data_IF_145349097415
#
_entry.id   IF_145349097415
#
_cell.length_a   1.000
_cell.length_b   1.000
_cell.length_c   1.000
_cell.angle_alpha   90.00
_cell.angle_beta   90.00
_cell.angle_gamma   90.00
#
_symmetry.space_group_name_H-M   'P 1'
#
loop_
_entity.id
_entity.type
_entity.pdbx_description
1 polymer ?
2 polymer ?
3 non-polymer ?
4 non-polymer ?
5 non-polymer ?
6 water ?
#
# COMPACT_ATOMS: atom_id res chain seq x y z
N UNK A 1 -28.97 10.18 6.47
CA UNK A 1 -30.10 10.51 5.59
C UNK A 1 -29.82 11.71 4.68
N UNK A 2 -30.21 12.91 5.13
CA UNK A 2 -30.18 14.09 4.28
C UNK A 2 -29.20 15.19 4.70
N UNK A 3 -28.16 15.40 3.89
CA UNK A 3 -27.28 16.56 4.04
C UNK A 3 -25.99 16.39 4.84
N UNK A 4 -25.20 17.47 4.87
CA UNK A 4 -23.88 17.50 5.50
C UNK A 4 -23.86 17.28 7.01
N UNK A 5 -24.72 17.98 7.75
CA UNK A 5 -24.75 17.78 9.19
C UNK A 5 -25.18 16.34 9.49
N UNK A 6 -25.99 15.77 8.60
CA UNK A 6 -26.40 14.38 8.72
C UNK A 6 -25.28 13.41 8.34
N UNK A 7 -24.45 13.80 7.37
CA UNK A 7 -23.30 12.97 7.00
C UNK A 7 -22.31 12.92 8.18
N UNK A 8 -22.05 14.09 8.78
CA UNK A 8 -21.18 14.15 9.96
C UNK A 8 -21.71 13.25 11.07
N UNK A 9 -23.02 13.26 11.30
CA UNK A 9 -23.66 12.43 12.31
C UNK A 9 -23.55 10.94 12.01
N UNK A 10 -23.65 10.59 10.73
CA UNK A 10 -23.56 9.20 10.31
C UNK A 10 -22.14 8.68 10.46
N UNK A 11 -21.16 9.53 10.10
CA UNK A 11 -19.76 9.20 10.31
C UNK A 11 -19.51 8.92 11.79
N UNK A 12 -20.05 9.78 12.65
CA UNK A 12 -19.88 9.62 14.09
C UNK A 12 -20.52 8.31 14.56
N UNK A 13 -21.65 7.96 13.96
CA UNK A 13 -22.34 6.73 14.31
C UNK A 13 -21.50 5.50 13.94
N UNK A 14 -20.89 5.52 12.75
CA UNK A 14 -20.01 4.43 12.33
C UNK A 14 -18.80 4.30 13.27
N UNK A 15 -18.20 5.43 13.62
CA UNK A 15 -17.04 5.41 14.51
C UNK A 15 -17.39 4.84 15.88
N UNK A 16 -18.61 5.12 16.34
CA UNK A 16 -19.05 4.69 17.66
C UNK A 16 -19.11 3.17 17.77
N UNK A 17 -19.25 2.49 16.63
CA UNK A 17 -19.28 1.03 16.61
C UNK A 17 -17.91 0.44 16.93
N UNK A 18 -16.86 1.23 16.73
CA UNK A 18 -15.53 0.81 17.09
C UNK A 18 -14.87 0.05 15.96
N UNK A 19 -13.60 -0.35 16.16
CA UNK A 19 -12.85 -1.05 15.13
C UNK A 19 -13.40 -2.44 14.81
N UNK A 20 -13.17 -2.90 13.59
CA UNK A 20 -13.55 -4.25 13.19
C UNK A 20 -12.87 -5.27 14.11
N UNK A 21 -13.50 -6.41 14.33
CA UNK A 21 -12.88 -7.44 15.16
C UNK A 21 -11.77 -8.07 14.35
N UNK A 22 -10.65 -8.40 15.00
CA UNK A 22 -9.46 -8.89 14.28
C UNK A 22 -9.79 -10.04 13.36
N UNK A 23 -9.32 -9.93 12.12
CA UNK A 23 -9.55 -10.97 11.14
C UNK A 23 -8.20 -11.61 10.83
N UNK A 24 -8.12 -12.94 10.96
CA UNK A 24 -6.87 -13.66 10.71
C UNK A 24 -6.54 -13.81 9.22
N UNK A 25 -5.26 -13.64 8.90
CA UNK A 25 -4.75 -13.88 7.55
C UNK A 25 -5.02 -15.32 7.13
N UNK A 26 -5.26 -15.55 5.85
CA UNK A 26 -5.51 -16.91 5.35
C UNK A 26 -4.39 -17.86 5.75
N UNK A 27 -3.15 -17.41 5.58
CA UNK A 27 -1.97 -18.19 5.90
C UNK A 27 -1.07 -17.43 6.84
N UNK A 28 -0.23 -18.15 7.59
CA UNK A 28 0.92 -17.51 8.24
C UNK A 28 1.86 -16.92 7.22
N UNK A 29 2.73 -16.02 7.67
CA UNK A 29 3.83 -15.55 6.85
C UNK A 29 4.52 -16.80 6.34
N UNK A 30 4.72 -16.91 5.04
CA UNK A 30 5.25 -18.16 4.52
C UNK A 30 6.19 -17.96 3.32
N UNK A 31 7.14 -18.87 3.18
CA UNK A 31 8.18 -18.70 2.18
C UNK A 31 7.67 -18.78 0.73
N UNK A 32 6.73 -19.70 0.44
CA UNK A 32 6.26 -19.72 -0.95
C UNK A 32 5.64 -18.42 -1.44
N UNK A 33 4.86 -17.76 -0.59
CA UNK A 33 4.28 -16.49 -1.03
C UNK A 33 5.32 -15.36 -1.01
N UNK A 34 6.27 -15.42 -0.09
CA UNK A 34 7.40 -14.50 -0.19
C UNK A 34 8.11 -14.70 -1.54
N UNK A 35 8.36 -15.95 -1.91
CA UNK A 35 9.02 -16.23 -3.18
C UNK A 35 8.24 -15.67 -4.38
N UNK A 36 6.92 -15.86 -4.41
CA UNK A 36 6.10 -15.32 -5.50
C UNK A 36 6.24 -13.82 -5.58
N UNK A 37 6.28 -13.18 -4.42
CA UNK A 37 6.30 -11.71 -4.37
C UNK A 37 7.66 -11.16 -4.81
N UNK A 38 8.76 -11.68 -4.26
CA UNK A 38 10.08 -11.14 -4.62
C UNK A 38 10.36 -11.44 -6.10
N UNK A 39 9.87 -12.59 -6.57
CA UNK A 39 9.93 -12.95 -7.99
C UNK A 39 9.28 -11.90 -8.90
N UNK A 40 8.05 -11.52 -8.56
CA UNK A 40 7.30 -10.59 -9.40
C UNK A 40 7.81 -9.15 -9.25
N UNK A 41 8.11 -8.75 -8.02
CA UNK A 41 8.56 -7.38 -7.72
C UNK A 41 9.99 -7.19 -8.25
N UNK A 42 10.73 -8.29 -8.33
CA UNK A 42 12.11 -8.24 -8.80
C UNK A 42 13.08 -7.74 -7.72
N UNK A 43 12.68 -7.83 -6.46
CA UNK A 43 13.53 -7.49 -5.30
C UNK A 43 14.44 -8.65 -4.89
N UNK A 44 15.75 -8.51 -5.13
CA UNK A 44 16.69 -9.60 -4.88
C UNK A 44 17.33 -9.57 -3.49
N UNK A 45 16.79 -8.75 -2.59
CA UNK A 45 17.27 -8.67 -1.21
C UNK A 45 17.40 -10.04 -0.56
N UNK A 46 18.65 -10.45 -0.24
CA UNK A 46 18.91 -11.80 0.24
C UNK A 46 18.18 -12.19 1.51
N UNK A 47 17.84 -11.22 2.36
CA UNK A 47 17.27 -11.56 3.66
C UNK A 47 15.85 -12.15 3.57
N UNK A 48 15.19 -11.98 2.42
CA UNK A 48 13.85 -12.55 2.22
C UNK A 48 13.91 -14.02 1.80
N UNK A 49 15.09 -14.50 1.39
CA UNK A 49 15.17 -15.83 0.79
C UNK A 49 16.34 -16.70 1.28
N UNK A 50 17.17 -16.20 2.18
CA UNK A 50 18.36 -16.94 2.60
C UNK A 50 18.65 -16.73 4.10
N UNK A 51 18.44 -17.80 4.87
CA UNK A 51 18.53 -17.76 6.34
C UNK A 51 19.88 -17.18 6.79
N UNK A 52 20.93 -17.57 6.09
CA UNK A 52 22.29 -17.16 6.45
C UNK A 52 22.46 -15.65 6.25
N UNK A 53 21.90 -15.15 5.16
CA UNK A 53 22.03 -13.73 4.77
C UNK A 53 21.17 -12.84 5.67
N UNK A 54 20.07 -13.41 6.13
CA UNK A 54 19.17 -12.73 7.05
C UNK A 54 19.76 -12.76 8.45
N UNK A 55 21.09 -12.68 8.53
CA UNK A 55 21.76 -12.66 9.81
C UNK A 55 22.95 -11.70 9.79
N UNK A 56 23.55 -11.50 8.63
CA UNK A 56 24.63 -10.52 8.51
C UNK A 56 24.04 -9.11 8.67
N UNK A 57 22.76 -8.98 8.33
CA UNK A 57 22.06 -7.72 8.48
C UNK A 57 21.37 -7.65 9.85
N UNK A 58 21.46 -8.73 10.61
CA UNK A 58 21.04 -8.70 12.00
C UNK A 58 19.70 -9.31 12.39
N UNK A 59 19.09 -10.05 11.45
CA UNK A 59 17.79 -10.70 11.72
C UNK A 59 18.01 -12.12 12.24
N UNK A 60 16.95 -12.75 12.79
CA UNK A 60 17.15 -14.14 13.27
C UNK A 60 17.42 -15.13 12.14
N UNK A 61 16.52 -15.15 11.17
CA UNK A 61 16.68 -15.90 9.93
C UNK A 61 15.88 -15.12 8.90
N UNK A 62 15.47 -15.77 7.81
CA UNK A 62 14.65 -15.11 6.79
C UNK A 62 13.52 -14.28 7.39
N UNK A 63 13.41 -13.03 6.94
CA UNK A 63 12.31 -12.16 7.32
C UNK A 63 11.45 -11.85 6.07
N UNK A 64 10.16 -11.60 6.29
CA UNK A 64 9.27 -11.18 5.18
C UNK A 64 9.52 -9.73 4.84
N UNK A 65 9.39 -9.37 3.56
CA UNK A 65 9.42 -7.96 3.15
C UNK A 65 8.38 -7.17 3.94
N UNK A 66 8.80 -6.08 4.57
CA UNK A 66 7.84 -5.25 5.32
C UNK A 66 6.63 -4.89 4.46
N UNK A 67 6.86 -4.55 3.18
CA UNK A 67 5.80 -4.13 2.29
C UNK A 67 4.85 -5.27 1.91
N UNK A 68 5.09 -6.47 2.43
CA UNK A 68 4.15 -7.59 2.22
C UNK A 68 3.04 -7.61 3.28
N UNK A 69 3.07 -6.70 4.25
CA UNK A 69 2.21 -6.86 5.42
C UNK A 69 0.72 -6.94 4.98
N UNK A 70 0.34 -6.11 4.03
CA UNK A 70 -1.05 -6.07 3.58
C UNK A 70 -1.39 -7.34 2.78
N UNK A 71 -0.40 -7.93 2.14
CA UNK A 71 -0.66 -9.12 1.32
C UNK A 71 -1.26 -10.29 2.13
N UNK A 72 -0.77 -10.50 3.36
CA UNK A 72 -1.18 -11.67 4.14
C UNK A 72 -2.69 -11.67 4.41
N UNK A 73 -3.28 -10.48 4.58
CA UNK A 73 -4.68 -10.37 4.95
C UNK A 73 -5.62 -9.91 3.81
N UNK A 74 -5.13 -9.91 2.57
CA UNK A 74 -5.98 -9.61 1.42
C UNK A 74 -7.12 -10.62 1.39
N UNK A 75 -8.32 -10.16 1.02
CA UNK A 75 -9.52 -10.99 1.00
C UNK A 75 -9.45 -12.17 0.05
N UNK A 76 -8.73 -12.01 -1.06
CA UNK A 76 -8.63 -13.12 -2.01
C UNK A 76 -9.72 -13.08 -3.07
N UNK A 77 -9.66 -14.05 -3.96
CA UNK A 77 -10.57 -14.11 -5.08
C UNK A 77 -12.02 -14.23 -4.59
N UNK A 78 -12.84 -13.24 -4.94
CA UNK A 78 -14.24 -13.24 -4.54
C UNK A 78 -14.54 -13.06 -3.05
N UNK A 79 -13.59 -12.55 -2.29
CA UNK A 79 -13.81 -12.34 -0.86
C UNK A 79 -14.71 -11.15 -0.57
N UNK A 80 -15.43 -11.22 0.55
CA UNK A 80 -16.31 -10.14 0.98
C UNK A 80 -15.95 -9.65 2.38
N UNK A 81 -15.78 -8.34 2.54
CA UNK A 81 -15.45 -7.73 3.83
C UNK A 81 -16.48 -8.11 4.90
N UNK A 82 -16.01 -8.33 6.13
CA UNK A 82 -16.93 -8.57 7.24
C UNK A 82 -17.80 -7.33 7.48
N UNK A 83 -18.92 -7.52 8.18
CA UNK A 83 -19.91 -6.46 8.31
C UNK A 83 -19.38 -5.32 9.18
N UNK A 84 -18.46 -5.65 10.09
CA UNK A 84 -17.97 -4.65 11.03
C UNK A 84 -16.76 -3.86 10.51
N UNK A 85 -16.35 -4.10 9.27
CA UNK A 85 -15.40 -3.22 8.59
C UNK A 85 -16.06 -1.89 8.25
N UNK A 86 -15.56 -0.78 8.84
CA UNK A 86 -16.22 0.52 8.63
C UNK A 86 -16.20 0.99 7.16
N UNK A 87 -15.29 0.46 6.35
CA UNK A 87 -15.20 0.82 4.93
C UNK A 87 -16.53 0.64 4.24
N UNK A 88 -17.17 -0.50 4.49
CA UNK A 88 -18.48 -0.77 3.90
C UNK A 88 -19.49 0.35 4.11
N UNK A 89 -19.86 0.63 5.37
CA UNK A 89 -20.86 1.66 5.67
C UNK A 89 -20.49 3.02 5.11
N UNK A 90 -19.21 3.35 5.15
CA UNK A 90 -18.77 4.69 4.76
C UNK A 90 -18.89 4.87 3.23
N UNK A 91 -18.58 3.84 2.45
CA UNK A 91 -18.75 3.92 1.01
C UNK A 91 -20.22 4.04 0.67
N UNK A 92 -21.02 3.19 1.29
CA UNK A 92 -22.46 3.16 1.13
C UNK A 92 -23.08 4.52 1.45
N UNK A 93 -22.63 5.11 2.54
CA UNK A 93 -23.10 6.44 2.94
C UNK A 93 -22.87 7.46 1.84
N UNK A 94 -21.65 7.52 1.33
CA UNK A 94 -21.29 8.56 0.38
C UNK A 94 -21.81 8.30 -1.03
N UNK A 95 -21.95 7.03 -1.41
CA UNK A 95 -22.55 6.68 -2.70
C UNK A 95 -23.99 7.21 -2.75
N UNK A 96 -24.73 6.96 -1.67
CA UNK A 96 -26.12 7.37 -1.59
C UNK A 96 -26.27 8.88 -1.62
N UNK A 97 -25.27 9.59 -1.09
CA UNK A 97 -25.29 11.05 -1.12
C UNK A 97 -24.84 11.60 -2.47
N UNK A 98 -24.56 10.70 -3.42
CA UNK A 98 -24.20 11.11 -4.76
C UNK A 98 -22.71 11.18 -5.05
N UNK A 99 -21.88 10.93 -4.04
CA UNK A 99 -20.44 10.96 -4.23
C UNK A 99 -19.96 9.58 -4.72
N UNK A 100 -20.37 9.23 -5.93
CA UNK A 100 -20.27 7.86 -6.43
C UNK A 100 -18.86 7.45 -6.84
N UNK A 101 -18.03 8.43 -7.24
CA UNK A 101 -16.67 8.14 -7.65
C UNK A 101 -15.75 7.92 -6.46
N UNK A 102 -14.62 7.25 -6.70
CA UNK A 102 -13.62 6.99 -5.67
C UNK A 102 -12.22 6.92 -6.27
N UNK A 103 -11.25 7.45 -5.55
CA UNK A 103 -9.82 7.24 -5.83
C UNK A 103 -9.05 7.23 -4.52
N UNK A 104 -8.02 6.41 -4.47
CA UNK A 104 -7.11 6.42 -3.35
C UNK A 104 -6.14 7.59 -3.53
N UNK A 105 -5.79 8.26 -2.44
CA UNK A 105 -4.91 9.42 -2.55
C UNK A 105 -3.61 9.27 -1.79
N UNK A 106 -3.65 8.56 -0.66
CA UNK A 106 -2.50 8.41 0.22
C UNK A 106 -2.49 7.06 0.88
N UNK A 107 -1.30 6.50 1.02
CA UNK A 107 -1.13 5.24 1.70
C UNK A 107 0.16 5.28 2.49
N UNK A 108 0.04 5.30 3.82
CA UNK A 108 1.21 5.35 4.67
C UNK A 108 1.30 4.13 5.58
N UNK A 109 2.36 3.34 5.45
CA UNK A 109 2.51 2.14 6.27
C UNK A 109 3.66 2.27 7.26
N UNK A 110 3.44 1.82 8.48
CA UNK A 110 4.48 1.81 9.51
C UNK A 110 4.75 0.39 9.96
N UNK A 111 6.03 0.03 9.98
CA UNK A 111 6.47 -1.32 10.34
C UNK A 111 7.23 -1.29 11.65
N UNK A 112 6.63 -1.85 12.70
CA UNK A 112 7.23 -1.82 14.01
C UNK A 112 8.40 -2.81 14.09
N UNK A 113 8.24 -3.95 13.43
CA UNK A 113 9.33 -4.91 13.30
C UNK A 113 9.13 -5.78 12.07
N UNK A 114 10.17 -6.52 11.69
CA UNK A 114 10.04 -7.53 10.63
C UNK A 114 9.37 -8.79 11.15
N UNK A 115 8.66 -9.47 10.25
CA UNK A 115 7.94 -10.71 10.56
C UNK A 115 8.72 -11.93 10.10
N UNK A 116 8.44 -13.06 10.72
CA UNK A 116 9.15 -14.29 10.39
C UNK A 116 8.17 -15.30 9.82
N UNK A 117 8.62 -16.10 8.84
CA UNK A 117 7.81 -17.25 8.40
C UNK A 117 7.24 -18.03 9.59
N UNK A 118 5.96 -18.37 9.51
CA UNK A 118 5.31 -19.06 10.60
C UNK A 118 4.45 -18.14 11.47
N UNK A 119 4.81 -16.86 11.55
CA UNK A 119 4.00 -15.90 12.31
C UNK A 119 2.69 -15.64 11.59
N UNK A 120 1.59 -15.56 12.33
CA UNK A 120 0.32 -15.31 11.69
C UNK A 120 -0.28 -13.98 12.17
N UNK A 121 -0.70 -13.21 11.17
CA UNK A 121 -1.09 -11.83 11.32
C UNK A 121 -2.60 -11.73 11.37
N UNK A 122 -3.10 -10.73 12.11
CA UNK A 122 -4.50 -10.39 12.09
C UNK A 122 -4.62 -8.92 11.69
N UNK A 123 -5.77 -8.54 11.17
CA UNK A 123 -6.03 -7.16 10.78
C UNK A 123 -7.29 -6.61 11.44
N UNK A 124 -7.18 -5.38 11.95
CA UNK A 124 -8.34 -4.62 12.43
C UNK A 124 -8.37 -3.24 11.77
N UNK A 125 -9.58 -2.76 11.43
CA UNK A 125 -9.74 -1.47 10.73
C UNK A 125 -10.62 -0.49 11.51
N UNK A 126 -10.27 0.79 11.48
CA UNK A 126 -11.04 1.83 12.17
C UNK A 126 -11.17 3.05 11.28
N UNK A 127 -12.27 3.77 11.39
CA UNK A 127 -12.44 5.01 10.64
C UNK A 127 -11.66 6.15 11.30
N UNK A 128 -10.93 6.93 10.51
CA UNK A 128 -10.19 8.07 11.04
C UNK A 128 -10.92 9.35 10.68
N UNK A 129 -10.17 10.43 10.44
CA UNK A 129 -10.78 11.70 10.05
C UNK A 129 -11.56 11.63 8.73
N UNK A 130 -12.75 12.22 8.74
CA UNK A 130 -13.50 12.38 7.51
C UNK A 130 -13.71 13.87 7.27
N UNK A 131 -13.19 14.35 6.14
CA UNK A 131 -13.11 15.79 5.90
C UNK A 131 -13.81 16.18 4.62
N UNK A 132 -14.70 17.18 4.70
CA UNK A 132 -15.44 17.62 3.52
C UNK A 132 -16.64 18.50 3.85
N UNK A 133 -17.37 18.94 2.81
CA UNK A 133 -17.05 18.72 1.39
C UNK A 133 -15.94 19.64 0.88
N UNK A 134 -15.13 19.16 -0.05
CA UNK A 134 -14.04 19.96 -0.61
C UNK A 134 -14.07 19.97 -2.14
N UNK A 135 -13.58 21.05 -2.74
CA UNK A 135 -13.56 21.17 -4.20
C UNK A 135 -12.23 20.64 -4.75
N UNK A 136 -12.32 19.66 -5.63
CA UNK A 136 -11.13 19.00 -6.19
C UNK A 136 -11.20 18.90 -7.70
N UNK A 137 -10.07 18.53 -8.32
CA UNK A 137 -9.99 18.40 -9.77
C UNK A 137 -11.03 17.43 -10.31
N UNK A 138 -11.39 16.44 -9.49
CA UNK A 138 -12.34 15.42 -9.90
C UNK A 138 -13.75 15.81 -9.52
N UNK A 139 -13.89 16.96 -8.86
CA UNK A 139 -15.19 17.42 -8.39
C UNK A 139 -15.29 17.56 -6.88
N UNK A 140 -16.48 17.92 -6.40
CA UNK A 140 -16.71 18.04 -4.97
C UNK A 140 -16.64 16.67 -4.32
N UNK A 141 -16.00 16.61 -3.14
CA UNK A 141 -15.82 15.33 -2.49
C UNK A 141 -15.43 15.40 -1.04
N UNK A 142 -15.32 14.22 -0.44
CA UNK A 142 -14.94 14.09 0.97
C UNK A 142 -13.71 13.19 1.07
N UNK A 143 -12.72 13.62 1.82
CA UNK A 143 -11.54 12.78 2.09
C UNK A 143 -11.76 11.92 3.32
N UNK A 144 -11.61 10.61 3.14
CA UNK A 144 -11.85 9.64 4.19
C UNK A 144 -10.59 8.88 4.55
N UNK A 145 -10.22 8.94 5.82
CA UNK A 145 -9.07 8.20 6.31
C UNK A 145 -9.48 6.93 7.03
N UNK A 146 -8.74 5.86 6.77
CA UNK A 146 -8.96 4.61 7.47
C UNK A 146 -7.66 4.19 8.12
N UNK A 147 -7.78 3.65 9.32
CA UNK A 147 -6.61 3.29 10.07
C UNK A 147 -6.60 1.79 10.33
N UNK A 148 -5.55 1.12 9.84
CA UNK A 148 -5.44 -0.33 9.89
C UNK A 148 -4.33 -0.75 10.85
N UNK A 149 -4.59 -1.73 11.70
CA UNK A 149 -3.54 -2.26 12.56
C UNK A 149 -3.39 -3.76 12.34
N UNK A 150 -2.14 -4.19 12.19
CA UNK A 150 -1.81 -5.61 12.12
C UNK A 150 -1.14 -6.08 13.39
N UNK A 151 -1.56 -7.26 13.85
CA UNK A 151 -1.02 -7.83 15.07
C UNK A 151 -0.55 -9.26 14.86
N UNK A 152 0.46 -9.66 15.61
CA UNK A 152 0.77 -11.09 15.78
C UNK A 152 0.34 -11.44 17.19
N UNK A 153 -0.80 -12.10 17.32
CA UNK A 153 -1.38 -12.27 18.64
C UNK A 153 -1.85 -10.91 19.13
N UNK A 154 -1.30 -10.47 20.26
CA UNK A 154 -1.70 -9.20 20.85
C UNK A 154 -0.64 -8.13 20.63
N UNK A 155 0.40 -8.47 19.86
CA UNK A 155 1.48 -7.54 19.57
C UNK A 155 1.22 -6.72 18.28
N UNK A 156 1.14 -5.40 18.43
CA UNK A 156 1.06 -4.43 17.32
C UNK A 156 2.34 -4.54 16.50
N UNK A 157 2.28 -5.04 15.25
CA UNK A 157 3.48 -5.16 14.44
C UNK A 157 3.56 -4.22 13.23
N UNK A 158 2.43 -3.64 12.82
CA UNK A 158 2.41 -2.72 11.71
C UNK A 158 1.08 -1.98 11.62
N UNK A 159 1.07 -0.88 10.88
CA UNK A 159 -0.16 -0.16 10.66
C UNK A 159 -0.16 0.57 9.34
N UNK A 160 -1.35 0.95 8.91
CA UNK A 160 -1.51 1.66 7.66
C UNK A 160 -2.54 2.72 7.87
N UNK A 161 -2.21 3.93 7.48
CA UNK A 161 -3.23 4.95 7.42
C UNK A 161 -3.44 5.26 5.96
N UNK A 162 -4.64 5.01 5.46
CA UNK A 162 -4.83 5.34 4.08
C UNK A 162 -6.07 6.19 3.87
N UNK A 163 -6.07 6.85 2.74
CA UNK A 163 -7.03 7.90 2.51
C UNK A 163 -7.63 7.73 1.13
N UNK A 164 -8.95 7.90 1.04
CA UNK A 164 -9.60 7.92 -0.24
C UNK A 164 -10.39 9.20 -0.38
N UNK A 165 -10.63 9.56 -1.63
CA UNK A 165 -11.51 10.66 -1.98
C UNK A 165 -12.79 10.07 -2.59
N UNK A 166 -13.93 10.32 -1.94
CA UNK A 166 -15.22 9.99 -2.54
C UNK A 166 -15.78 11.29 -3.12
N UNK A 167 -16.10 11.28 -4.40
CA UNK A 167 -16.45 12.52 -5.09
C UNK A 167 -17.61 12.40 -6.07
N UNK A 168 -18.14 13.56 -6.46
CA UNK A 168 -19.12 13.71 -7.52
C UNK A 168 -18.44 14.03 -8.84
N UNK A 169 -18.51 13.10 -9.81
CA UNK A 169 -17.95 13.28 -11.16
C UNK A 169 -18.81 14.18 -12.04
N UNK B 2 25.42 8.15 5.14
CA UNK B 2 25.04 8.95 3.97
C UNK B 2 24.78 10.39 4.38
N UNK B 3 24.59 11.27 3.40
CA UNK B 3 24.38 12.69 3.68
C UNK B 3 23.09 13.22 3.06
N UNK B 4 22.55 14.27 3.66
CA UNK B 4 21.42 14.96 3.08
C UNK B 4 21.79 15.50 1.70
N UNK B 5 21.01 15.14 0.68
CA UNK B 5 21.27 15.59 -0.67
C UNK B 5 21.90 14.51 -1.54
N UNK B 6 22.30 13.42 -0.90
CA UNK B 6 22.77 12.23 -1.62
C UNK B 6 21.67 11.71 -2.55
N UNK B 7 22.03 11.42 -3.80
CA UNK B 7 21.08 10.92 -4.77
C UNK B 7 21.24 9.41 -4.98
N UNK B 8 20.13 8.68 -4.96
CA UNK B 8 20.17 7.23 -5.18
C UNK B 8 20.38 6.93 -6.66
N UNK B 9 20.91 5.74 -6.97
CA UNK B 9 20.98 5.35 -8.40
C UNK B 9 19.58 5.20 -8.99
N UNK B 10 19.45 5.60 -10.25
CA UNK B 10 18.20 5.50 -10.99
C UNK B 10 17.76 4.04 -11.16
N UNK B 11 16.46 3.81 -11.27
CA UNK B 11 15.91 2.50 -11.62
C UNK B 11 14.73 2.68 -12.57
N UNK B 12 14.84 2.15 -13.79
CA UNK B 12 13.73 2.23 -14.74
C UNK B 12 13.06 0.87 -14.84
N UNK B 13 11.74 0.87 -14.83
CA UNK B 13 10.96 -0.37 -14.90
C UNK B 13 9.94 -0.30 -16.02
N UNK B 14 9.99 -1.30 -16.90
CA UNK B 14 9.05 -1.37 -18.01
C UNK B 14 7.80 -2.11 -17.54
N UNK B 15 6.66 -1.45 -17.64
CA UNK B 15 5.40 -2.05 -17.22
C UNK B 15 4.69 -2.86 -18.30
N UNK B 16 5.31 -3.93 -18.76
CA UNK B 16 4.65 -4.82 -19.69
C UNK B 16 3.52 -5.54 -18.96
N UNK B 17 2.55 -6.08 -19.70
CA UNK B 17 1.40 -6.70 -19.05
C UNK B 17 1.79 -7.82 -18.06
N UNK B 18 2.82 -8.60 -18.37
CA UNK B 18 3.22 -9.69 -17.49
C UNK B 18 3.67 -9.10 -16.13
N UNK B 19 4.36 -7.98 -16.18
CA UNK B 19 4.79 -7.36 -14.94
C UNK B 19 3.58 -6.88 -14.13
N UNK B 20 2.67 -6.18 -14.82
CA UNK B 20 1.49 -5.65 -14.14
C UNK B 20 0.64 -6.78 -13.54
N UNK B 21 0.36 -7.82 -14.32
CA UNK B 21 -0.44 -8.94 -13.83
C UNK B 21 0.26 -9.75 -12.70
N UNK B 22 1.52 -10.10 -12.92
CA UNK B 22 2.21 -10.97 -11.96
C UNK B 22 2.42 -10.25 -10.64
N UNK B 23 2.70 -8.95 -10.68
CA UNK B 23 2.87 -8.25 -9.41
C UNK B 23 1.51 -8.13 -8.71
N UNK B 24 0.45 -7.78 -9.44
CA UNK B 24 -0.84 -7.65 -8.76
C UNK B 24 -1.24 -8.98 -8.09
N UNK B 25 -1.08 -10.09 -8.79
CA UNK B 25 -1.54 -11.35 -8.21
C UNK B 25 -0.59 -11.83 -7.12
N UNK B 26 0.70 -11.48 -7.22
CA UNK B 26 1.64 -11.79 -6.11
C UNK B 26 1.35 -10.95 -4.84
N UNK B 27 0.66 -9.83 -4.99
CA UNK B 27 0.22 -9.05 -3.81
C UNK B 27 -1.22 -9.43 -3.41
N UNK B 28 -1.71 -10.49 -4.04
CA UNK B 28 -3.04 -11.04 -3.75
C UNK B 28 -4.15 -10.04 -4.01
N UNK B 29 -3.95 -9.21 -5.04
CA UNK B 29 -4.89 -8.18 -5.44
C UNK B 29 -5.54 -8.66 -6.75
N UNK B 30 -6.81 -9.09 -6.66
CA UNK B 30 -7.46 -9.70 -7.80
C UNK B 30 -8.44 -8.71 -8.48
N UNK B 31 -8.33 -7.41 -8.17
CA UNK B 31 -9.19 -6.41 -8.82
C UNK B 31 -9.02 -6.50 -10.32
N UNK B 32 -10.13 -6.46 -11.07
CA UNK B 32 -9.98 -6.71 -12.49
C UNK B 32 -9.14 -5.64 -13.22
N UNK B 33 -9.05 -4.42 -12.67
CA UNK B 33 -8.28 -3.37 -13.33
C UNK B 33 -6.77 -3.64 -13.49
N UNK B 34 -6.24 -4.64 -12.80
CA UNK B 34 -4.83 -4.94 -12.95
C UNK B 34 -4.57 -6.16 -13.84
N UNK B 35 -5.62 -6.80 -14.36
CA UNK B 35 -5.41 -7.92 -15.27
C UNK B 35 -6.43 -8.09 -16.39
N UNK B 36 -7.49 -7.30 -16.37
CA UNK B 36 -8.56 -7.46 -17.35
C UNK B 36 -8.74 -6.11 -18.04
N UNK B 37 -8.17 -6.00 -19.23
CA UNK B 37 -8.21 -4.74 -19.96
C UNK B 37 -9.64 -4.27 -20.22
N UNK B 38 -10.51 -5.18 -20.63
CA UNK B 38 -11.89 -4.80 -20.97
C UNK B 38 -12.61 -4.22 -19.75
N UNK B 39 -12.41 -4.81 -18.58
CA UNK B 39 -13.02 -4.25 -17.36
C UNK B 39 -12.38 -2.92 -16.97
N UNK B 40 -11.09 -2.77 -17.22
CA UNK B 40 -10.40 -1.51 -16.94
C UNK B 40 -10.95 -0.40 -17.83
N UNK B 41 -11.10 -0.70 -19.12
CA UNK B 41 -11.62 0.28 -20.06
C UNK B 41 -13.07 0.61 -19.73
N UNK B 42 -13.85 -0.41 -19.37
CA UNK B 42 -15.25 -0.22 -19.00
C UNK B 42 -15.39 0.72 -17.81
N UNK B 43 -14.38 0.70 -16.93
CA UNK B 43 -14.43 1.53 -15.72
C UNK B 43 -13.71 2.84 -15.94
N UNK B 44 -13.41 3.16 -17.20
CA UNK B 44 -12.90 4.46 -17.56
C UNK B 44 -11.38 4.64 -17.60
N UNK B 45 -10.64 3.55 -17.41
CA UNK B 45 -9.18 3.58 -17.51
C UNK B 45 -8.74 3.31 -18.94
N UNK B 46 -7.53 3.74 -19.29
CA UNK B 46 -6.98 3.50 -20.62
C UNK B 46 -6.65 2.02 -20.84
N UNK B 47 -6.04 1.40 -19.84
CA UNK B 47 -5.58 0.01 -19.90
C UNK B 47 -5.49 -0.53 -18.47
N UNK B 48 -5.01 -1.77 -18.32
CA UNK B 48 -4.70 -2.22 -16.97
C UNK B 48 -3.55 -1.37 -16.41
N UNK B 49 -3.44 -1.31 -15.08
CA UNK B 49 -2.42 -0.48 -14.46
C UNK B 49 -1.87 -1.10 -13.18
N UNK B 50 -0.66 -0.70 -12.82
CA UNK B 50 0.02 -1.23 -11.62
C UNK B 50 -0.75 -0.89 -10.33
N UNK B 51 -0.86 -1.84 -9.42
CA UNK B 51 -1.63 -1.63 -8.19
C UNK B 51 -0.79 -0.96 -7.09
N UNK B 52 -1.45 -0.54 -6.03
CA UNK B 52 -0.80 0.27 -5.02
C UNK B 52 0.19 -0.57 -4.19
N UNK B 53 -0.12 -1.85 -3.97
CA UNK B 53 0.78 -2.71 -3.19
C UNK B 53 2.09 -2.96 -3.92
N UNK B 54 2.03 -2.97 -5.24
CA UNK B 54 3.26 -3.10 -6.03
C UNK B 54 4.05 -1.79 -5.94
N UNK B 55 3.37 -0.65 -5.97
CA UNK B 55 4.06 0.63 -5.73
C UNK B 55 4.85 0.58 -4.43
N UNK B 56 4.20 0.13 -3.36
CA UNK B 56 4.84 0.07 -2.06
C UNK B 56 6.06 -0.86 -2.12
N UNK B 57 5.91 -1.98 -2.78
CA UNK B 57 6.98 -2.96 -2.86
C UNK B 57 8.17 -2.48 -3.67
N UNK B 58 7.89 -1.74 -4.73
CA UNK B 58 8.98 -1.21 -5.56
C UNK B 58 9.73 -0.08 -4.87
N UNK B 59 9.00 0.74 -4.12
CA UNK B 59 9.62 1.81 -3.38
C UNK B 59 10.57 1.21 -2.36
N UNK B 60 10.08 0.19 -1.66
CA UNK B 60 10.90 -0.57 -0.73
C UNK B 60 12.16 -1.16 -1.38
N UNK B 61 11.96 -1.82 -2.53
CA UNK B 61 13.07 -2.38 -3.29
C UNK B 61 14.10 -1.34 -3.73
N UNK B 62 13.59 -0.22 -4.24
CA UNK B 62 14.43 0.87 -4.72
C UNK B 62 15.37 1.41 -3.64
N UNK B 63 14.85 1.55 -2.44
CA UNK B 63 15.63 2.09 -1.32
C UNK B 63 16.59 1.04 -0.76
N UNK B 64 16.16 -0.22 -0.68
CA UNK B 64 17.07 -1.25 -0.18
C UNK B 64 18.09 -1.66 -1.24
N UNK B 65 17.77 -1.46 -2.52
CA UNK B 65 18.78 -1.65 -3.58
C UNK B 65 20.01 -0.78 -3.31
N UNK B 66 19.74 0.46 -2.88
CA UNK B 66 20.79 1.43 -2.58
C UNK B 66 21.36 1.24 -1.18
N UNK B 67 20.49 1.15 -0.19
CA UNK B 67 20.92 1.08 1.21
C UNK B 67 21.54 -0.26 1.55
N UNK B 68 21.07 -1.32 0.90
CA UNK B 68 21.62 -2.65 1.11
C UNK B 68 20.84 -3.47 2.12
N UNK B 69 21.26 -4.72 2.33
CA UNK B 69 20.57 -5.72 3.15
C UNK B 69 20.38 -5.36 4.61
N UNK B 70 21.28 -4.54 5.17
CA UNK B 70 21.26 -4.25 6.61
C UNK B 70 20.26 -3.16 6.98
N UNK B 71 19.73 -2.50 5.95
CA UNK B 71 18.73 -1.45 6.16
C UNK B 71 17.47 -2.01 6.78
N UNK B 72 16.90 -1.28 7.74
CA UNK B 72 15.66 -1.67 8.37
C UNK B 72 14.61 -0.66 7.99
N UNK B 73 13.63 -1.08 7.21
CA UNK B 73 12.59 -0.19 6.74
C UNK B 73 11.59 0.11 7.84
N UNK B 74 11.44 1.38 8.20
CA UNK B 74 10.57 1.78 9.32
C UNK B 74 9.18 2.20 8.85
N UNK B 75 9.12 2.91 7.73
CA UNK B 75 7.86 3.41 7.21
C UNK B 75 7.98 3.73 5.73
N UNK B 76 6.88 3.51 5.01
CA UNK B 76 6.75 3.91 3.61
C UNK B 76 5.46 4.69 3.41
N UNK B 77 5.59 5.96 3.02
CA UNK B 77 4.45 6.82 2.80
C UNK B 77 4.29 7.18 1.34
N UNK B 78 3.12 6.90 0.79
CA UNK B 78 2.86 7.12 -0.62
C UNK B 78 1.83 8.22 -0.84
N UNK B 79 2.15 9.15 -1.73
CA UNK B 79 1.14 10.03 -2.29
C UNK B 79 0.92 9.60 -3.73
N UNK B 80 -0.32 9.21 -4.05
CA UNK B 80 -0.60 8.57 -5.31
C UNK B 80 -0.84 9.57 -6.45
N UNK B 81 -0.24 9.30 -7.60
CA UNK B 81 -0.34 10.20 -8.74
C UNK B 81 -0.98 9.59 -9.98
N UNK B 82 -0.40 9.88 -11.14
CA UNK B 82 -0.98 9.45 -12.40
C UNK B 82 -0.83 7.94 -12.53
N UNK B 83 -1.73 7.31 -13.30
CA UNK B 83 -1.66 5.84 -13.47
C UNK B 83 -0.41 5.38 -14.19
N UNK B 84 0.01 4.16 -13.86
CA UNK B 84 1.10 3.46 -14.54
C UNK B 84 0.48 2.38 -15.40
N UNK B 85 0.21 2.74 -16.65
CA UNK B 85 -0.49 1.86 -17.57
C UNK B 85 0.46 0.91 -18.24
N UNK B 86 -0.09 -0.19 -18.77
CA UNK B 86 0.68 -1.11 -19.59
C UNK B 86 1.50 -0.34 -20.62
N UNK B 87 2.75 -0.79 -20.75
CA UNK B 87 3.72 -0.32 -21.73
C UNK B 87 4.31 1.05 -21.42
N UNK B 88 3.94 1.63 -20.27
CA UNK B 88 4.60 2.85 -19.84
C UNK B 88 5.78 2.43 -18.97
N UNK B 89 6.78 3.29 -18.91
CA UNK B 89 7.99 3.05 -18.13
C UNK B 89 8.06 4.03 -16.97
N UNK B 90 8.18 3.51 -15.76
CA UNK B 90 8.39 4.40 -14.63
C UNK B 90 9.86 4.49 -14.27
N UNK B 91 10.34 5.72 -14.14
CA UNK B 91 11.69 5.97 -13.70
C UNK B 91 11.68 6.39 -12.23
N UNK B 92 12.36 5.64 -11.37
CA UNK B 92 12.49 6.05 -9.98
C UNK B 92 13.74 6.89 -9.81
N UNK B 93 13.57 8.06 -9.20
CA UNK B 93 14.70 8.89 -8.79
C UNK B 93 14.60 9.10 -7.30
N UNK B 94 15.75 9.22 -6.64
CA UNK B 94 15.79 9.34 -5.20
C UNK B 94 16.67 10.49 -4.74
N UNK B 95 16.37 10.99 -3.55
CA UNK B 95 17.15 12.05 -2.93
C UNK B 95 17.01 11.91 -1.42
N UNK B 96 18.14 11.90 -0.71
CA UNK B 96 18.10 11.90 0.74
C UNK B 96 17.75 13.30 1.22
N UNK B 97 16.78 13.39 2.12
CA UNK B 97 16.29 14.68 2.60
C UNK B 97 16.62 14.93 4.06
N UNK B 98 16.79 13.87 4.84
CA UNK B 98 17.05 14.02 6.27
C UNK B 98 17.95 12.92 6.82
N UNK B 99 18.79 13.30 7.78
CA UNK B 99 19.60 12.36 8.56
C UNK B 99 19.63 12.81 10.02
N UNK B 100 19.14 11.98 10.93
CA UNK B 100 19.09 12.34 12.35
C UNK B 100 18.95 11.15 13.28
N UNK B 101 19.86 11.06 14.25
CA UNK B 101 19.85 10.00 15.27
C UNK B 101 19.92 8.59 14.65
N UNK B 102 20.54 8.49 13.47
CA UNK B 102 20.63 7.24 12.77
C UNK B 102 19.34 6.84 12.07
N UNK B 103 18.45 7.82 11.87
CA UNK B 103 17.24 7.59 11.11
C UNK B 103 17.29 8.37 9.80
N UNK B 104 17.27 7.65 8.68
CA UNK B 104 17.40 8.27 7.36
C UNK B 104 16.04 8.44 6.68
N UNK B 105 15.84 9.58 6.03
CA UNK B 105 14.61 9.82 5.29
C UNK B 105 14.91 10.06 3.81
N UNK B 106 14.25 9.28 2.94
CA UNK B 106 14.46 9.42 1.51
C UNK B 106 13.17 9.84 0.81
N UNK B 107 13.28 10.83 -0.08
CA UNK B 107 12.18 11.17 -0.95
C UNK B 107 12.33 10.43 -2.26
N UNK B 108 11.32 9.65 -2.61
CA UNK B 108 11.33 8.91 -3.87
C UNK B 108 10.24 9.45 -4.78
N UNK B 109 10.59 9.62 -6.05
CA UNK B 109 9.59 9.94 -7.06
C UNK B 109 9.67 8.92 -8.19
N UNK B 110 8.51 8.39 -8.56
CA UNK B 110 8.38 7.55 -9.73
C UNK B 110 7.68 8.32 -10.84
N UNK B 111 8.37 8.49 -11.96
CA UNK B 111 7.87 9.27 -13.08
C UNK B 111 7.65 8.41 -14.31
N UNK B 112 6.53 8.60 -15.00
CA UNK B 112 6.36 7.99 -16.31
C UNK B 112 5.94 9.05 -17.33
N UNK B 113 5.42 8.62 -18.48
CA UNK B 113 5.08 9.57 -19.53
C UNK B 113 3.96 10.51 -19.12
N UNK B 114 3.02 9.99 -18.32
CA UNK B 114 1.88 10.77 -17.85
C UNK B 114 2.25 11.77 -16.74
N UNK B 115 3.46 11.65 -16.21
CA UNK B 115 3.94 12.54 -15.16
C UNK B 115 4.41 11.82 -13.90
N UNK B 116 4.09 12.40 -12.73
CA UNK B 116 4.48 11.81 -11.45
C UNK B 116 3.50 10.71 -11.04
N UNK B 117 3.96 9.46 -11.09
CA UNK B 117 3.10 8.31 -10.81
C UNK B 117 2.93 8.09 -9.31
N UNK B 118 4.02 8.33 -8.57
CA UNK B 118 4.01 8.14 -7.13
C UNK B 118 5.10 8.97 -6.46
N UNK B 119 4.77 9.58 -5.33
CA UNK B 119 5.77 10.27 -4.53
C UNK B 119 5.84 9.60 -3.17
N UNK B 120 7.04 9.27 -2.73
CA UNK B 120 7.19 8.45 -1.52
C UNK B 120 8.18 9.02 -0.52
N UNK B 121 7.84 8.85 0.76
CA UNK B 121 8.75 9.19 1.83
C UNK B 121 9.06 7.91 2.56
N UNK B 122 10.34 7.57 2.63
CA UNK B 122 10.77 6.35 3.28
C UNK B 122 11.67 6.64 4.48
N UNK B 123 11.36 6.01 5.61
CA UNK B 123 12.20 6.06 6.81
C UNK B 123 12.85 4.70 7.07
N UNK B 124 14.15 4.71 7.33
CA UNK B 124 14.88 3.47 7.60
C UNK B 124 16.06 3.67 8.58
N UNK B 125 16.54 2.56 9.14
CA UNK B 125 17.82 2.51 9.86
C UNK B 125 18.94 2.08 8.91
N UNK B 126 20.15 1.99 9.45
CA UNK B 126 21.33 1.68 8.66
C UNK B 126 21.21 0.32 7.97
#
# INVERSE_FOLDING_TARGET
>A
MTGVSDIQEAVAQIKAAGPSKPRLARDPVNQPMINNWVEAIGDRNPIYVDDAAARAAGHPGIVAPPAMIQVWTMMGLGGVRPKDDPLGPIIKLFDDAGYIGVVATNCEQTYHRYLLPGEQVSISAELGDVVGPKQTALGEGWFINQHIVWQVGDEDVAEMNWRILKFKPAGSPSSVPDDLDPDAMMR
>B
MTVVGAVLPELKLYGDPTFIVSTALATRDFQDVHHDRDKAVAQGSKDIFVNILTDTGLVQRYVTDWAGPSALIKSIGLRLGVPWYAYDTVTFSGEVTAVNDGLITVKVVGRNTLGDHVTATVELSMRDS
#
